data_IF_072888894719
#
_entry.id   IF_072888894719
#
_cell.length_a   1.000
_cell.length_b   1.000
_cell.length_c   1.000
_cell.angle_alpha   90.00
_cell.angle_beta   90.00
_cell.angle_gamma   90.00
#
_symmetry.space_group_name_H-M   'P 1'
#
loop_
_entity.id
_entity.type
_entity.pdbx_description
1 polymer ?
#
# COMPACT_ATOMS: atom_id res chain seq x y z
N UNK A 1 13.74 11.19 -11.08
CA UNK A 1 13.68 10.82 -9.95
C UNK A 1 12.24 10.18 -9.49
N UNK A 2 12.14 9.07 -9.47
CA UNK A 2 10.44 8.44 -9.38
C UNK A 2 10.26 8.86 -7.83
N UNK A 3 9.35 9.75 -7.92
CA UNK A 3 8.44 9.61 -6.52
C UNK A 3 7.78 8.63 -5.97
N UNK A 4 8.49 7.89 -5.30
CA UNK A 4 7.52 6.83 -4.50
C UNK A 4 6.73 7.19 -3.34
N UNK A 5 5.49 7.47 -3.76
CA UNK A 5 4.75 7.78 -2.72
C UNK A 5 4.34 6.90 -1.41
N UNK A 6 5.16 5.67 -1.32
CA UNK A 6 5.27 4.94 0.01
C UNK A 6 6.28 5.15 0.61
N UNK A 7 5.85 4.87 1.96
CA UNK A 7 6.74 4.51 3.22
C UNK A 7 6.99 3.58 3.64
N UNK A 8 8.12 3.54 4.12
CA UNK A 8 8.55 1.95 5.00
C UNK A 8 7.21 2.01 6.23
N UNK A 9 6.52 0.96 6.64
CA UNK A 9 5.42 0.95 7.66
C UNK A 9 3.99 1.29 7.15
N UNK A 10 3.92 1.87 5.86
CA UNK A 10 2.67 1.88 5.29
C UNK A 10 1.41 0.63 5.08
N UNK A 11 0.53 0.91 5.19
CA UNK A 11 -0.26 -0.08 4.92
C UNK A 11 -0.73 -0.21 3.51
N UNK A 12 -0.39 -1.39 2.81
CA UNK A 12 -0.97 -1.14 1.42
C UNK A 12 -1.66 -2.56 0.83
N UNK A 13 -2.60 -2.16 -0.04
CA UNK A 13 -3.48 -3.72 -0.66
C UNK A 13 -2.99 -3.88 -2.11
N UNK A 14 -3.13 -4.97 -2.46
CA UNK A 14 -2.75 -4.94 -3.66
C UNK A 14 -4.72 -4.73 -4.57
N UNK A 15 -4.17 -4.15 -5.46
CA UNK A 15 -5.43 -3.56 -6.23
C UNK A 15 -5.91 -4.92 -6.66
N UNK A 16 -7.51 -4.87 -7.16
CA UNK A 16 -8.30 -6.43 -7.02
C UNK A 16 -8.36 -7.05 -8.79
N UNK A 17 -7.33 -5.99 -9.78
CA UNK A 17 -6.96 -6.73 -10.79
C UNK A 17 -5.40 -7.81 -10.94
N UNK A 18 -4.59 -7.44 -9.62
CA UNK A 18 -3.46 -7.81 -9.35
C UNK A 18 -3.27 -8.81 -8.54
N UNK A 19 -4.65 -9.25 -7.40
CA UNK A 19 -4.85 -10.43 -6.23
C UNK A 19 -4.63 -10.89 -6.69
N UNK A 20 -4.56 -12.51 -8.02
CA UNK A 20 -4.50 -13.66 -8.55
C UNK A 20 -3.05 -14.02 -8.53
N UNK A 21 -2.25 -13.02 -9.01
CA UNK A 21 -0.73 -13.22 -9.39
C UNK A 21 -0.21 -14.05 -8.47
N UNK A 22 -0.61 -14.15 -7.15
CA UNK A 22 0.12 -15.31 -6.09
C UNK A 22 -0.78 -15.98 -4.65
N UNK A 23 -1.87 -15.92 -5.75
CA UNK A 23 -2.96 -16.56 -4.79
C UNK A 23 -3.26 -15.64 -3.38
N UNK A 24 -3.30 -14.55 -3.57
CA UNK A 24 -2.91 -13.28 -2.28
C UNK A 24 -4.23 -12.78 -2.28
N UNK A 25 -5.56 -13.78 -1.74
CA UNK A 25 -6.83 -12.85 -1.02
C UNK A 25 -6.17 -11.41 -0.67
N UNK A 26 -7.65 -10.51 -1.10
CA UNK A 26 -7.32 -8.79 -0.75
C UNK A 26 -6.72 -9.19 0.90
N UNK A 27 -5.85 -8.91 1.39
CA UNK A 27 -4.99 -8.64 2.32
C UNK A 27 -4.15 -7.77 2.20
N UNK A 28 -4.66 -6.63 3.44
CA UNK A 28 -3.24 -5.40 3.52
C UNK A 28 -2.47 -6.11 4.01
N UNK A 29 -1.13 -5.27 3.45
CA UNK A 29 0.10 -5.76 3.68
C UNK A 29 0.85 -4.47 4.31
N UNK A 30 1.79 -4.57 4.30
CA UNK A 30 2.89 -3.29 5.33
C UNK A 30 4.12 -3.28 4.39
N UNK A 31 4.34 -2.20 3.91
CA UNK A 31 5.41 -1.78 2.85
C UNK A 31 7.05 -1.91 4.43
N UNK A 32 8.06 -2.73 3.74
CA UNK A 32 8.84 -3.15 4.71
C UNK A 32 10.04 -2.85 4.42
N UNK A 33 10.23 -2.59 2.51
CA UNK A 33 11.40 -1.76 2.03
C UNK A 33 11.23 -1.36 0.62
N UNK A 34 12.20 -1.36 -0.35
CA UNK A 34 11.60 -0.78 -1.32
C UNK A 34 13.24 -1.00 -2.24
N UNK A 35 13.25 -1.25 -3.39
CA UNK A 35 14.67 -1.23 -4.10
C UNK A 35 13.69 -0.60 -5.17
N UNK A 36 14.79 -0.64 -6.39
CA UNK A 36 15.04 0.79 -7.44
C UNK A 36 13.87 0.42 -8.25
N UNK A 37 12.88 -0.60 -8.25
CA UNK A 37 12.04 -0.68 -9.30
C UNK A 37 10.54 -1.09 -8.47
N UNK A 38 10.88 -1.94 -7.03
CA UNK A 38 9.53 -1.95 -6.72
C UNK A 38 9.27 -1.53 -4.97
N UNK A 39 8.43 -2.21 -4.74
CA UNK A 39 7.91 -1.98 -2.71
C UNK A 39 7.95 -3.48 -2.47
N UNK A 40 8.48 -3.56 -1.30
CA UNK A 40 8.48 -4.89 -0.46
C UNK A 40 7.74 -4.50 0.49
N UNK A 41 6.18 -5.99 0.32
CA UNK A 41 5.57 -5.78 0.83
C UNK A 41 5.17 -7.31 1.63
N UNK A 42 5.31 -6.73 2.90
CA UNK A 42 5.12 -8.37 3.63
C UNK A 42 2.94 -8.32 4.25
N UNK A 43 3.13 -9.09 4.44
CA UNK A 43 1.66 -9.79 4.47
C UNK A 43 1.56 -10.40 5.85
N UNK A 44 0.45 -10.45 6.40
CA UNK A 44 0.17 -11.40 8.01
C UNK A 44 0.34 -12.96 7.82
N UNK A 45 1.69 -13.38 8.35
CA UNK A 45 1.53 -15.01 8.26
C UNK A 45 2.76 -15.35 6.85
N UNK A 46 3.47 -13.92 6.23
CA UNK A 46 4.47 -13.69 6.08
C UNK A 46 5.93 -13.56 6.59
N UNK A 47 6.59 -14.21 7.10
CA UNK A 47 7.76 -14.11 7.63
C UNK A 47 9.59 -13.93 6.59
N UNK A 48 8.84 -14.51 5.79
CA UNK A 48 10.17 -14.41 4.73
C UNK A 48 10.46 -12.81 3.61
N UNK A 49 10.59 -11.76 4.16
CA UNK A 49 10.93 -10.66 4.28
C UNK A 49 9.96 -9.81 3.02
N UNK A 50 8.93 -10.12 3.02
CA UNK A 50 7.76 -9.63 2.26
C UNK A 50 8.30 -10.18 0.45
N UNK A 51 6.69 -9.60 -0.06
CA UNK A 51 6.86 -9.70 -1.70
C UNK A 51 7.09 -8.50 -3.09
N UNK A 52 7.63 -8.45 -3.51
CA UNK A 52 7.83 -7.39 -3.86
C UNK A 52 6.78 -7.23 -4.99
N UNK A 53 6.22 -5.94 -5.30
CA UNK A 53 5.46 -5.44 -6.00
C UNK A 53 5.66 -4.07 -6.89
N UNK A 54 5.43 -4.20 -7.80
CA UNK A 54 5.19 -2.83 -8.43
C UNK A 54 4.59 -1.50 -7.93
N UNK A 55 4.73 0.08 -7.40
CA UNK A 55 3.93 0.60 -6.77
C UNK A 55 2.29 1.24 -7.78
N UNK A 56 2.36 0.45 -9.01
CA UNK A 56 1.48 1.11 -10.04
C UNK A 56 0.32 -0.49 -9.58
N UNK A 57 0.76 -1.77 -9.12
CA UNK A 57 0.29 -2.77 -8.49
C UNK A 57 -0.57 -2.73 -7.56
N UNK A 58 -0.07 -1.97 -6.39
CA UNK A 58 -0.61 -1.38 -5.32
C UNK A 58 -1.28 -0.47 -4.43
N UNK A 59 -1.95 -0.54 -3.61
CA UNK A 59 -2.95 1.18 -3.72
C UNK A 59 -2.73 1.04 -1.80
N UNK A 60 -2.40 2.50 -1.45
CA UNK A 60 -2.50 2.58 0.43
C UNK A 60 -4.00 1.87 0.94
N UNK A 61 -3.63 1.35 1.89
CA UNK A 61 -4.44 0.48 2.51
C UNK A 61 -5.07 2.13 3.84
N UNK A 62 -5.67 2.96 3.19
CA UNK A 62 -6.24 3.88 3.80
C UNK A 62 -7.67 3.21 3.90
N UNK A 63 -7.93 3.35 5.70
CA UNK A 63 -9.25 3.21 6.31
C UNK A 63 -9.85 4.33 5.29
N UNK A 64 -11.27 4.04 4.90
CA UNK A 64 -12.16 4.68 4.47
C UNK A 64 -12.91 6.09 5.52
N UNK A 65 -12.45 5.91 6.76
CA UNK A 65 -12.54 7.01 7.47
C UNK A 65 -11.80 7.89 7.90
N UNK A 66 -10.18 7.96 7.76
CA UNK A 66 -8.69 8.77 7.89
C UNK A 66 -9.43 9.90 6.82
N UNK A 67 -10.21 10.99 7.30
CA UNK A 67 -10.40 12.12 7.12
C UNK A 67 -9.91 12.51 5.81
N UNK A 68 -10.90 12.78 4.76
CA UNK A 68 -11.19 13.92 3.95
C UNK A 68 -11.38 15.02 5.19
N UNK A 69 -10.56 16.07 5.92
CA UNK A 69 -11.06 16.71 6.60
C UNK A 69 -11.35 18.17 5.77
N UNK A 70 -12.58 18.20 5.54
CA UNK A 70 -12.97 19.43 4.68
C UNK A 70 -12.62 20.22 5.71
N UNK A 71 -11.68 21.01 4.99
CA UNK A 71 -12.05 22.20 5.95
C UNK A 71 -12.85 23.30 5.50
N UNK A 72 -14.67 22.86 5.93
CA UNK A 72 -15.08 23.93 5.51
C UNK A 72 -14.26 25.14 6.95
N UNK A 73 -13.92 26.19 5.78
CA UNK A 73 -13.58 27.60 6.09
C UNK A 73 -14.93 27.93 6.23
N UNK A 74 -15.62 28.00 7.26
CA UNK A 74 -17.02 29.09 8.07
C UNK A 74 -15.87 30.82 7.79
N UNK A 75 -16.58 31.27 6.61
CA UNK A 75 -16.32 32.63 6.53
C UNK A 75 -17.23 33.05 6.33
N UNK A 76 -18.00 33.71 6.98
CA UNK A 76 -19.00 34.75 7.46
C UNK A 76 -19.06 35.57 6.01
#
# INVERSE_FOLDING_TARGET
>A
MVKHSFKKGDKVKLKPEFINRFGQKTKVGKVVGFDNLYVLVQYKGNDYGGFPYLPTEIEPAIKVGEQLQFDFMKGD
#
